data_IF_724238609219
#
_entry.id   IF_724238609219
#
_cell.length_a   1.000
_cell.length_b   1.000
_cell.length_c   1.000
_cell.angle_alpha   90.00
_cell.angle_beta   90.00
_cell.angle_gamma   90.00
#
_symmetry.space_group_name_H-M   'P 1'
#
loop_
_entity.id
_entity.type
_entity.pdbx_description
1 polymer ?
#
# COMPACT_ATOMS: atom_id res chain seq x y z
N UNK A 1 -2.72 -43.72 -15.59
CA UNK A 1 -2.38 -43.18 -14.27
C UNK A 1 -2.16 -41.88 -15.48
N UNK A 2 -3.17 -40.73 -15.47
CA UNK A 2 -2.98 -39.81 -16.01
C UNK A 2 -1.85 -38.69 -15.82
N UNK A 3 -0.36 -38.52 -16.69
CA UNK A 3 0.73 -38.18 -16.90
C UNK A 3 -0.40 -36.41 -16.45
N UNK A 4 0.12 -35.87 -15.71
CA UNK A 4 -0.05 -34.46 -15.22
C UNK A 4 0.76 -33.49 -15.87
N UNK A 5 0.66 -33.37 -16.68
CA UNK A 5 1.92 -32.16 -17.67
C UNK A 5 1.52 -30.39 -16.60
N UNK A 6 2.10 -30.48 -15.45
CA UNK A 6 2.18 -28.85 -14.69
C UNK A 6 2.59 -27.35 -15.99
N UNK A 7 1.78 -27.27 -16.39
CA UNK A 7 1.83 -26.22 -17.12
C UNK A 7 2.52 -24.91 -16.07
N UNK A 8 3.57 -25.33 -16.83
CA UNK A 8 4.41 -23.83 -16.17
C UNK A 8 4.13 -22.56 -16.45
N UNK A 9 3.32 -22.25 -15.74
CA UNK A 9 2.71 -20.81 -15.72
C UNK A 9 3.58 -19.84 -15.67
N UNK A 10 3.61 -18.72 -15.58
CA UNK A 10 4.36 -17.41 -15.02
C UNK A 10 3.97 -17.18 -13.81
N UNK A 11 4.94 -17.09 -12.98
CA UNK A 11 5.12 -16.94 -11.33
C UNK A 11 5.22 -15.30 -10.91
N UNK A 12 4.33 -14.92 -10.15
CA UNK A 12 5.32 -13.42 -10.21
C UNK A 12 5.69 -13.66 -8.88
N UNK A 13 7.55 -12.90 -9.54
CA UNK A 13 8.47 -13.52 -8.45
C UNK A 13 8.51 -12.02 -7.46
N UNK A 14 8.14 -12.12 -6.42
CA UNK A 14 8.04 -11.35 -5.24
C UNK A 14 9.14 -10.97 -4.40
N UNK A 15 10.70 -11.99 -4.60
CA UNK A 15 11.40 -11.88 -4.19
C UNK A 15 12.43 -10.77 -3.93
N UNK A 16 12.22 -9.86 -4.50
CA UNK A 16 12.76 -8.51 -4.66
C UNK A 16 12.20 -7.67 -3.69
N UNK A 17 11.19 -7.94 -2.89
CA UNK A 17 9.98 -7.46 -1.74
C UNK A 17 10.18 -8.60 -0.24
N UNK A 18 10.09 -9.98 -0.93
CA UNK A 18 9.69 -10.75 0.43
C UNK A 18 10.42 -11.51 0.19
N UNK A 19 11.16 -11.94 0.94
CA UNK A 19 12.28 -13.60 0.73
C UNK A 19 11.06 -14.88 0.85
N UNK A 20 10.64 -14.55 1.56
CA UNK A 20 9.27 -15.86 1.38
C UNK A 20 7.43 -15.00 1.90
N UNK A 21 6.82 -16.29 1.53
CA UNK A 21 5.18 -15.75 2.10
C UNK A 21 5.52 -15.33 3.52
N UNK A 22 5.71 -15.91 4.57
CA UNK A 22 6.12 -15.52 5.57
C UNK A 22 7.37 -14.75 6.44
N UNK A 23 7.45 -13.48 4.99
CA UNK A 23 8.71 -12.89 5.61
C UNK A 23 7.58 -11.99 6.79
N UNK A 24 8.25 -11.43 7.79
CA UNK A 24 7.89 -10.80 9.09
C UNK A 24 7.65 -9.23 8.32
N UNK A 25 8.51 -8.68 7.40
CA UNK A 25 8.50 -7.22 6.40
C UNK A 25 6.55 -7.55 5.45
N UNK A 26 5.92 -8.14 5.65
CA UNK A 26 4.43 -8.30 5.18
C UNK A 26 3.95 -8.09 5.95
N UNK A 27 4.20 -8.03 7.33
CA UNK A 27 3.16 -7.92 8.83
C UNK A 27 3.44 -6.38 8.98
N UNK A 28 4.93 -5.87 8.93
CA UNK A 28 5.41 -4.44 9.37
C UNK A 28 5.10 -4.07 8.35
N UNK A 29 4.98 -3.92 7.30
CA UNK A 29 4.47 -3.15 5.79
C UNK A 29 2.71 -2.96 6.03
N UNK A 30 1.96 -4.24 6.70
CA UNK A 30 0.46 -3.81 6.75
C UNK A 30 0.30 -3.06 7.77
N UNK A 31 1.35 -3.56 8.70
CA UNK A 31 1.46 -2.69 10.15
C UNK A 31 0.91 -1.10 9.61
N UNK A 32 2.54 -0.44 8.94
CA UNK A 32 2.54 0.60 8.67
C UNK A 32 1.62 1.48 7.74
N UNK A 33 0.86 0.16 7.09
CA UNK A 33 -0.07 0.94 5.68
C UNK A 33 -1.39 1.34 6.63
N UNK A 34 -1.91 0.60 7.77
CA UNK A 34 -2.97 0.63 8.91
C UNK A 34 -2.33 2.16 9.62
N UNK A 35 -1.45 2.24 9.91
CA UNK A 35 -1.19 3.52 10.29
C UNK A 35 -1.17 5.17 10.00
N UNK A 36 -0.75 4.82 8.75
CA UNK A 36 -0.86 5.66 7.83
C UNK A 36 -2.28 5.82 7.27
N UNK A 37 -3.06 5.29 7.21
CA UNK A 37 -4.18 5.32 6.52
C UNK A 37 -5.32 5.90 7.62
N UNK A 38 -5.21 5.54 9.12
CA UNK A 38 -5.66 5.97 9.86
C UNK A 38 -5.04 7.36 10.18
N UNK A 39 -4.03 7.63 10.46
CA UNK A 39 -2.87 9.28 10.23
C UNK A 39 -4.05 10.34 9.36
N UNK A 40 -3.70 9.56 8.20
CA UNK A 40 -4.49 10.33 6.92
C UNK A 40 -5.80 10.46 6.85
N UNK A 41 -6.52 9.58 7.51
CA UNK A 41 -7.72 9.81 8.03
C UNK A 41 -8.25 10.89 8.84
N UNK A 42 -7.34 10.82 10.00
CA UNK A 42 -7.96 12.11 11.16
C UNK A 42 -7.37 13.56 10.90
N UNK A 43 -6.16 13.46 9.67
CA UNK A 43 -5.51 14.99 9.82
C UNK A 43 -6.50 15.50 7.99
N UNK A 44 -6.90 14.72 7.61
CA UNK A 44 -7.62 15.61 6.55
C UNK A 44 -9.24 15.23 6.53
N UNK A 45 -9.76 14.11 6.92
CA UNK A 45 -11.18 14.06 6.81
C UNK A 45 -12.11 15.41 7.20
N UNK A 46 -12.89 15.66 6.62
CA UNK A 46 -13.61 17.06 6.62
C UNK A 46 -12.77 18.01 6.21
N UNK A 47 -11.52 18.03 6.06
CA UNK A 47 -11.07 19.19 5.55
C UNK A 47 -10.58 19.93 4.33
N UNK A 48 -10.30 18.96 3.88
CA UNK A 48 -10.36 18.89 2.39
C UNK A 48 -11.76 19.33 1.50
N UNK A 49 -12.78 18.96 2.14
CA UNK A 49 -14.17 19.55 1.58
C UNK A 49 -14.37 20.66 2.02
N UNK A 50 -13.56 21.34 2.92
CA UNK A 50 -14.21 22.52 3.84
C UNK A 50 -14.27 23.65 3.05
N UNK A 51 -15.24 24.54 3.28
CA UNK A 51 -14.96 25.98 1.91
C UNK A 51 -13.49 26.84 2.94
N UNK A 52 -13.16 26.46 3.78
CA UNK A 52 -11.67 27.80 3.84
C UNK A 52 -10.58 26.51 3.53
N UNK A 53 -10.37 25.95 2.60
CA UNK A 53 -9.49 25.10 2.44
C UNK A 53 -8.37 25.61 2.08
N UNK A 54 -6.90 25.39 2.68
CA UNK A 54 -6.04 26.38 2.44
C UNK A 54 -5.20 25.49 1.12
N UNK A 55 -4.54 25.95 0.10
CA UNK A 55 -3.57 24.97 -1.15
C UNK A 55 -2.48 24.44 -0.46
N UNK A 56 -1.79 25.02 0.86
CA UNK A 56 -0.87 24.46 1.33
C UNK A 56 -1.27 23.18 2.13
N UNK A 57 -2.58 22.93 2.51
CA UNK A 57 -2.89 22.35 3.18
C UNK A 57 -3.46 20.51 2.14
N UNK A 58 -4.10 21.48 0.88
CA UNK A 58 -4.22 20.11 0.18
C UNK A 58 -2.78 19.76 -0.47
N UNK A 59 -1.98 20.43 -0.41
CA UNK A 59 -0.84 20.02 -1.65
C UNK A 59 0.09 18.71 -0.20
N UNK A 60 0.17 18.96 1.04
CA UNK A 60 0.52 17.76 2.07
C UNK A 60 -0.58 17.23 2.10
N UNK A 61 -1.77 17.15 2.03
CA UNK A 61 -2.89 16.13 2.02
C UNK A 61 -2.20 15.23 0.79
N UNK A 62 -2.15 15.28 -0.61
CA UNK A 62 -1.41 14.76 -1.79
C UNK A 62 -0.05 14.21 -1.33
N UNK A 63 1.03 14.41 -0.79
CA UNK A 63 2.23 14.04 -0.67
C UNK A 63 1.91 12.66 0.50
N UNK A 64 1.05 12.88 1.24
CA UNK A 64 0.67 11.92 2.26
C UNK A 64 -0.21 11.05 1.94
N UNK A 65 -1.17 11.20 0.58
CA UNK A 65 -1.58 10.16 -0.26
C UNK A 65 -0.91 9.34 -0.97
N UNK A 66 0.59 9.61 -1.81
CA UNK A 66 0.93 9.55 -2.68
C UNK A 66 1.95 8.71 -1.76
N UNK A 67 2.38 8.97 -0.70
CA UNK A 67 3.25 8.08 0.39
C UNK A 67 2.09 6.90 0.95
N UNK A 68 1.18 7.08 0.92
CA UNK A 68 -0.03 5.86 1.49
C UNK A 68 -0.09 4.83 -0.09
N UNK A 69 -0.17 5.01 -1.17
CA UNK A 69 -0.50 4.63 -2.32
C UNK A 69 0.75 4.15 -2.49
N UNK A 70 1.68 4.78 -2.81
CA UNK A 70 3.34 3.93 -2.81
C UNK A 70 3.66 2.72 -2.16
N UNK A 71 3.61 2.69 -0.84
CA UNK A 71 3.53 1.53 0.15
C UNK A 71 2.39 0.53 -0.26
N UNK A 72 1.13 0.93 -1.12
CA UNK A 72 0.19 -0.07 -1.20
C UNK A 72 0.54 -1.12 -2.39
N UNK A 73 1.05 -0.16 -3.24
CA UNK A 73 1.91 -0.76 -4.91
C UNK A 73 2.63 -1.63 -4.67
N UNK A 74 3.59 -1.68 -3.25
CA UNK A 74 4.48 -2.53 -2.50
C UNK A 74 4.01 -4.29 -2.46
N UNK A 75 2.87 -4.16 -2.20
CA UNK A 75 2.13 -5.51 -1.20
C UNK A 75 1.60 -5.91 -2.48
N UNK A 76 1.02 -5.00 -3.23
CA UNK A 76 -0.51 -5.19 -4.38
C UNK A 76 0.29 -5.84 -5.57
N UNK A 77 1.40 -5.67 -5.85
CA UNK A 77 2.16 -6.00 -7.52
C UNK A 77 2.61 -7.50 -7.08
#
# INVERSE_FOLDING_TARGET
MSEQATLDLPRWDLSDLYMAADDPKIDEHLAEQQRLAEEFEKNYKSRIAAADLEAPLLAQALDDYESLARLGGKIGS
#
